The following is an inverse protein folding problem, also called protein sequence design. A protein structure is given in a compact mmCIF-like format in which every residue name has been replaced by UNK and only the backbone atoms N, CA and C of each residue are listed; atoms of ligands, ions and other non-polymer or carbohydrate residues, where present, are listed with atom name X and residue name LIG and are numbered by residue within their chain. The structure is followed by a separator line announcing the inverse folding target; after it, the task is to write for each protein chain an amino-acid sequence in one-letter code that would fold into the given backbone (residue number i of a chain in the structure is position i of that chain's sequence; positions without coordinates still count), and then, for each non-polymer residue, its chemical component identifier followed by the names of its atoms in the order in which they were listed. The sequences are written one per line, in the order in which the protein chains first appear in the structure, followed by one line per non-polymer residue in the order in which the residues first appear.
data_IF_539563666839
#
_entry.id   IF_539563666839
#
_cell.length_a   1.000
_cell.length_b   1.000
_cell.length_c   1.000
_cell.angle_alpha   90.00
_cell.angle_beta   90.00
_cell.angle_gamma   90.00
#
_symmetry.space_group_name_H-M   'P 1'
#
loop_
_entity.id
_entity.type
_entity.pdbx_description
1 polymer ?
#
# COMPACT_ATOMS: atom_id res chain seq x y z
N UNK A 1 6.39 -11.57 -9.69
CA UNK A 1 5.67 -12.38 -9.23
C UNK A 1 4.19 -12.30 -9.84
N UNK A 2 3.43 -12.93 -10.91
CA UNK A 2 2.69 -13.03 -12.05
C UNK A 2 1.36 -13.31 -11.40
N UNK A 3 0.73 -12.51 -12.04
CA UNK A 3 -1.21 -12.87 -11.69
C UNK A 3 -1.92 -12.33 -13.05
N UNK A 4 -1.88 -13.47 -14.30
CA UNK A 4 -2.41 -13.91 -15.15
C UNK A 4 -3.80 -14.07 -15.44
N UNK A 5 -4.92 -13.36 -15.23
CA UNK A 5 -6.27 -13.65 -15.60
C UNK A 5 -6.94 -14.15 -16.93
N UNK A 6 -5.66 -14.49 -17.21
CA UNK A 6 -6.46 -15.14 -19.29
C UNK A 6 -6.07 -13.67 -20.11
N UNK A 7 -6.07 -13.98 -21.28
CA UNK A 7 -5.96 -13.07 -22.79
C UNK A 7 -7.41 -11.72 -22.16
N UNK A 8 -8.35 -12.08 -21.97
CA UNK A 8 -9.25 -11.30 -21.64
C UNK A 8 -9.40 -10.53 -20.03
N UNK A 9 -8.16 -10.85 -19.29
CA UNK A 9 -8.55 -10.37 -17.99
C UNK A 9 -6.84 -9.52 -17.80
N UNK A 10 -6.68 -9.49 -16.61
CA UNK A 10 -5.61 -8.38 -16.22
C UNK A 10 -4.39 -9.17 -16.00
N UNK A 11 -3.38 -8.61 -16.37
CA UNK A 11 -1.88 -9.27 -16.06
C UNK A 11 -1.05 -7.90 -15.11
N UNK A 12 -1.18 -8.92 -13.88
CA UNK A 12 -0.78 -8.04 -12.69
C UNK A 12 0.88 -8.82 -12.35
N UNK A 13 1.67 -8.05 -11.96
CA UNK A 13 3.10 -7.92 -11.78
C UNK A 13 3.89 -6.85 -10.15
N UNK A 14 3.96 -8.15 -9.55
CA UNK A 14 5.01 -7.63 -8.42
C UNK A 14 6.11 -6.27 -8.92
N UNK A 15 5.85 -5.01 -7.78
CA UNK A 15 6.70 -4.37 -8.34
C UNK A 15 7.30 -3.86 -6.92
N UNK A 16 8.62 -3.52 -7.24
CA UNK A 16 9.52 -3.47 -6.03
C UNK A 16 9.73 -2.69 -5.29
N UNK A 17 8.57 -1.64 -5.91
CA UNK A 17 8.29 -0.68 -4.80
C UNK A 17 7.47 -1.61 -3.67
N UNK A 18 6.39 -2.70 -3.79
CA UNK A 18 6.01 -3.54 -2.47
C UNK A 18 6.81 -4.09 -1.77
N UNK A 19 8.05 -4.92 -2.29
CA UNK A 19 9.31 -5.06 -2.01
C UNK A 19 9.81 -4.39 -0.56
N UNK A 20 10.21 -2.75 -1.20
CA UNK A 20 10.60 -2.13 -0.43
C UNK A 20 9.79 -1.25 0.35
N UNK A 21 8.42 -1.25 0.76
CA UNK A 21 7.51 -1.52 1.65
C UNK A 21 7.87 -2.68 2.91
N UNK A 22 7.56 -3.48 2.43
CA UNK A 22 7.19 -4.78 2.91
C UNK A 22 9.39 -4.60 3.78
N UNK A 23 9.83 -4.93 3.27
CA UNK A 23 11.11 -4.22 4.21
C UNK A 23 11.24 -3.21 5.08
N UNK A 24 10.68 -2.00 4.65
CA UNK A 24 10.75 -0.91 5.85
C UNK A 24 9.53 -1.23 7.01
N UNK A 25 8.80 -1.84 6.62
CA UNK A 25 7.66 -3.09 7.88
C UNK A 25 8.18 -3.98 8.81
N UNK A 26 9.32 -4.43 8.00
CA UNK A 26 9.98 -5.90 8.69
C UNK A 26 8.47 -6.54 8.68
N UNK A 27 7.87 -6.51 7.19
CA UNK A 27 6.89 -7.77 6.46
C UNK A 27 7.85 -8.81 5.57
N UNK A 28 8.14 -10.34 6.43
CA UNK A 28 8.43 -10.83 5.44
C UNK A 28 7.74 -11.63 4.08
N UNK A 29 8.01 -11.51 2.84
CA UNK A 29 7.72 -11.73 1.52
C UNK A 29 7.71 -13.00 1.48
N UNK A 30 6.37 -13.83 1.25
CA UNK A 30 6.66 -15.00 0.09
C UNK A 30 5.96 -15.13 -0.88
N UNK A 31 7.30 -16.03 -1.90
CA UNK A 31 6.87 -15.93 -3.34
C UNK A 31 5.43 -16.84 -3.25
N UNK A 32 4.30 -16.47 -4.08
CA UNK A 32 3.60 -17.72 -4.01
C UNK A 32 3.05 -17.85 -5.51
N UNK A 33 2.88 -18.71 -6.47
CA UNK A 33 2.07 -19.03 -8.06
C UNK A 33 1.11 -19.70 -8.16
N UNK A 34 0.40 -19.85 -8.77
CA UNK A 34 -1.09 -20.16 -9.14
C UNK A 34 -0.88 -21.52 -10.08
N UNK A 35 -0.85 -22.36 -9.25
CA UNK A 35 -1.00 -24.14 -9.63
C UNK A 35 -1.96 -23.92 -10.50
N UNK A 36 -3.36 -24.25 -10.08
CA UNK A 36 -4.47 -24.33 -10.86
C UNK A 36 -5.36 -23.42 -10.85
N UNK A 37 -6.20 -23.52 -12.16
CA UNK A 37 -7.47 -22.35 -12.11
C UNK A 37 -8.47 -22.89 -13.04
N UNK A 38 -9.61 -22.04 -13.02
CA UNK A 38 -10.93 -22.43 -13.66
C UNK A 38 -11.25 -21.57 -15.47
N UNK A 39 -11.86 -21.91 -15.85
CA UNK A 39 -12.37 -21.00 -17.03
C UNK A 39 -13.62 -20.48 -16.34
N UNK A 40 -13.89 -18.90 -16.05
CA UNK A 40 -14.61 -17.70 -15.88
C UNK A 40 -15.90 -18.43 -15.91
N UNK A 41 -16.84 -18.65 -15.65
CA UNK A 41 -18.68 -18.85 -15.99
C UNK A 41 -19.50 -17.70 -15.12
N UNK A 42 -18.30 -16.61 -14.56
CA UNK A 42 -19.14 -15.65 -14.66
C UNK A 42 -20.17 -15.13 -15.71
N UNK A 43 -21.29 -14.40 -15.31
CA UNK A 43 -22.69 -14.02 -15.99
C UNK A 43 -21.64 -12.69 -17.12
N UNK A 44 -21.31 -12.88 -18.13
CA UNK A 44 -20.96 -11.65 -19.40
C UNK A 44 -19.13 -12.16 -19.69
N UNK A 45 -18.94 -13.32 -19.15
CA UNK A 45 -17.37 -13.74 -19.38
C UNK A 45 -17.35 -15.28 -19.60
N UNK A 46 -18.68 -15.83 -20.11
CA UNK A 46 -18.57 -17.62 -20.08
C UNK A 46 -17.75 -17.51 -21.25
N UNK A 47 -17.66 -16.54 -22.32
CA UNK A 47 -17.29 -16.49 -23.87
C UNK A 47 -15.68 -16.08 -24.10
N UNK A 48 -15.60 -15.71 -22.74
CA UNK A 48 -14.28 -15.22 -22.72
C UNK A 48 -12.98 -15.64 -22.30
N UNK A 49 -11.96 -15.36 -23.06
CA UNK A 49 -10.27 -16.43 -22.09
C UNK A 49 -10.03 -15.53 -20.83
N UNK A 50 -10.98 -15.72 -19.59
CA UNK A 50 -10.98 -15.59 -18.23
C UNK A 50 -10.68 -16.55 -17.78
N UNK A 51 -9.72 -16.49 -16.39
CA UNK A 51 -9.47 -17.18 -15.18
C UNK A 51 -10.38 -16.65 -13.77
N UNK A 52 -10.63 -17.68 -13.28
CA UNK A 52 -11.48 -17.39 -11.99
C UNK A 52 -11.06 -18.65 -11.12
N UNK A 53 -11.05 -18.79 -9.96
CA UNK A 53 -10.39 -19.84 -8.88
C UNK A 53 -9.01 -20.02 -8.58
N UNK A 54 -7.92 -19.12 -8.99
CA UNK A 54 -7.07 -19.33 -9.08
C UNK A 54 -6.53 -19.88 -7.83
N UNK A 55 -5.57 -21.12 -7.50
CA UNK A 55 -5.73 -21.69 -6.35
C UNK A 55 -3.66 -21.77 -6.26
N UNK A 56 -2.93 -21.04 -5.20
CA UNK A 56 -1.87 -21.48 -5.10
C UNK A 56 -1.44 -22.85 -4.83
N UNK A 57 -0.27 -22.95 -5.27
CA UNK A 57 0.83 -24.11 -5.02
C UNK A 57 1.25 -23.85 -3.80
N UNK A 58 -0.25 -24.49 -2.91
CA UNK A 58 -0.10 -24.46 -1.53
C UNK A 58 1.40 -25.27 -0.63
N UNK A 59 2.14 -25.94 -1.18
CA UNK A 59 2.91 -26.94 -0.06
C UNK A 59 3.84 -26.00 -0.59
N UNK A 60 4.29 -25.39 -1.68
CA UNK A 60 5.25 -24.28 -2.10
C UNK A 60 4.84 -23.34 -0.86
N UNK A 61 4.02 -22.76 -1.12
CA UNK A 61 3.70 -21.33 -0.07
C UNK A 61 4.18 -22.20 1.39
N UNK A 62 3.43 -22.68 1.82
CA UNK A 62 4.03 -23.70 2.97
C UNK A 62 5.23 -23.77 3.39
N UNK A 63 5.85 -24.22 2.31
CA UNK A 63 6.90 -24.43 2.79
C UNK A 63 8.26 -23.45 3.25
N UNK A 64 7.64 -22.38 2.55
CA UNK A 64 8.43 -20.91 2.76
C UNK A 64 7.84 -20.40 3.85
N UNK A 65 6.79 -20.55 4.11
CA UNK A 65 6.54 -19.95 5.82
C UNK A 65 7.30 -20.44 7.09
N UNK A 66 6.95 -21.73 6.64
CA UNK A 66 8.17 -22.48 7.36
C UNK A 66 9.53 -22.38 7.60
N UNK A 67 9.88 -22.07 6.43
CA UNK A 67 11.00 -21.43 6.33
C UNK A 67 11.58 -20.32 7.24
N UNK A 68 10.71 -19.33 6.60
CA UNK A 68 10.55 -17.56 7.65
C UNK A 68 10.51 -18.20 8.72
N UNK A 69 9.97 -19.18 9.83
CA UNK A 69 9.68 -19.27 11.10
C UNK A 69 10.49 -19.69 11.32
N UNK A 70 11.47 -20.74 10.45
CA UNK A 70 13.12 -21.05 11.00
C UNK A 70 13.77 -20.05 11.08
N UNK A 71 14.03 -19.20 9.94
CA UNK A 71 14.54 -17.85 9.79
C UNK A 71 14.33 -16.73 11.21
N UNK A 72 16.15 -16.77 11.83
CA UNK A 72 16.51 -16.02 12.80
C UNK A 72 16.38 -14.30 12.37
N UNK A 73 16.43 -14.02 10.98
CA UNK A 73 16.81 -12.95 10.95
C UNK A 73 15.70 -12.00 10.44
N UNK A 74 15.91 -10.61 10.46
CA UNK A 74 14.95 -9.87 9.89
C UNK A 74 14.03 -9.94 8.49
N UNK A 75 13.06 -9.36 8.14
CA UNK A 75 12.21 -9.33 6.86
C UNK A 75 12.84 -8.69 5.77
N UNK A 76 14.01 -7.86 6.54
CA UNK A 76 15.10 -6.93 5.31
C UNK A 76 15.97 -8.23 5.07
N UNK A 77 16.21 -8.88 5.24
CA UNK A 77 17.69 -10.08 5.11
C UNK A 77 16.82 -11.13 4.15
N UNK A 78 16.09 -11.43 5.06
CA UNK A 78 14.86 -12.68 4.20
C UNK A 78 14.50 -12.55 2.69
N UNK A 79 13.71 -11.24 2.70
CA UNK A 79 13.50 -10.62 1.47
C UNK A 79 14.49 -10.28 0.57
N UNK A 80 15.56 -9.59 1.34
CA UNK A 80 16.95 -9.57 0.08
C UNK A 80 17.20 -10.99 -0.76
N UNK A 81 16.82 -11.86 0.68
CA UNK A 81 17.55 -13.44 -0.29
C UNK A 81 17.07 -14.25 -0.93
N UNK A 82 15.51 -13.73 -0.87
CA UNK A 82 14.39 -14.32 -1.49
C UNK A 82 14.63 -13.68 -2.96
N UNK A 83 14.52 -12.75 -3.03
CA UNK A 83 14.73 -11.94 -4.25
C UNK A 83 15.55 -12.23 -5.00
N UNK A 84 17.59 -12.13 -4.75
CA UNK A 84 18.53 -12.22 -5.35
C UNK A 84 18.67 -14.27 -5.40
N UNK A 85 18.67 -14.70 -4.70
CA UNK A 85 18.49 -16.15 -4.89
C UNK A 85 17.65 -17.11 -5.67
N UNK A 86 15.93 -16.86 -5.13
CA UNK A 86 14.93 -17.86 -5.51
C UNK A 86 14.09 -17.00 -6.33
N UNK A 87 13.86 -15.36 -6.71
CA UNK A 87 13.20 -14.87 -7.75
C UNK A 87 12.77 -15.63 -9.03
N UNK A 88 13.73 -15.45 -9.41
CA UNK A 88 13.83 -15.52 -11.23
C UNK A 88 13.64 -17.28 -11.26
N UNK A 89 14.07 -17.91 -10.60
CA UNK A 89 13.36 -19.28 -10.39
C UNK A 89 12.06 -19.88 -9.89
N UNK A 90 11.37 -18.94 -8.90
CA UNK A 90 9.93 -18.81 -8.87
C UNK A 90 9.08 -18.18 -9.75
N UNK A 91 9.44 -17.13 -10.67
CA UNK A 91 8.94 -16.49 -11.65
C UNK A 91 8.88 -17.43 -13.16
N UNK A 92 9.96 -18.69 -13.11
CA UNK A 92 9.69 -19.48 -14.13
C UNK A 92 8.89 -20.53 -13.69
N UNK A 93 8.57 -20.99 -12.18
CA UNK A 93 7.77 -22.15 -12.41
C UNK A 93 6.06 -21.66 -12.48
N UNK A 94 6.27 -20.08 -11.83
CA UNK A 94 4.66 -19.57 -12.22
C UNK A 94 4.19 -19.11 -13.71
N UNK A 95 5.46 -19.09 -14.77
CA UNK A 95 4.57 -19.70 -16.14
C UNK A 95 5.03 -20.72 -16.83
N UNK A 96 5.40 -21.63 -16.18
CA UNK A 96 4.89 -23.09 -16.66
C UNK A 96 4.14 -23.31 -16.14
N UNK A 97 3.39 -22.68 -14.71
CA UNK A 97 2.30 -23.01 -14.30
C UNK A 97 1.15 -22.36 -15.03
N UNK A 98 1.04 -21.52 -15.40
CA UNK A 98 0.16 -20.82 -16.28
C UNK A 98 0.00 -21.18 -18.00
N UNK A 99 1.36 -21.78 -18.30
CA UNK A 99 1.34 -23.18 -19.25
C UNK A 99 0.36 -24.07 -19.38
N UNK A 100 0.60 -24.93 -18.28
CA UNK A 100 0.15 -25.77 -17.55
C UNK A 100 -1.55 -25.34 -17.30
N UNK A 101 -2.02 -24.50 -16.85
CA UNK A 101 -3.20 -23.96 -16.56
C UNK A 101 -4.05 -23.85 -18.06
N UNK A 102 -3.14 -22.97 -18.88
CA UNK A 102 -3.45 -22.98 -20.21
C UNK A 102 -4.48 -24.82 -21.08
N UNK A 103 -3.22 -25.55 -20.78
CA UNK A 103 -3.75 -26.54 -21.54
C UNK A 103 -4.77 -27.65 -20.19
N UNK A 104 -5.03 -27.30 -19.44
CA UNK A 104 -6.23 -27.64 -18.44
C UNK A 104 -7.20 -26.87 -18.65
N UNK A 105 -7.49 -25.41 -18.80
CA UNK A 105 -8.61 -25.31 -18.69
C UNK A 105 -8.80 -24.62 -20.32
N UNK A 106 -7.89 -24.75 -21.48
CA UNK A 106 -7.86 -24.10 -23.08
C UNK A 106 -8.64 -23.04 -22.71
N UNK A 107 -7.89 -22.14 -21.75
CA UNK A 107 -8.20 -20.76 -21.48
C UNK A 107 -6.64 -20.06 -22.24
N UNK A 108 -6.86 -19.17 -22.98
CA UNK A 108 -5.71 -18.54 -23.81
C UNK A 108 -5.28 -17.44 -22.86
N UNK A 109 -3.64 -17.79 -22.21
CA UNK A 109 -2.96 -16.55 -21.47
C UNK A 109 -2.38 -15.96 -22.35
N UNK A 110 -1.68 -14.60 -21.62
CA UNK A 110 -1.06 -13.15 -22.13
C UNK A 110 0.15 -14.29 -22.83
N UNK A 111 0.81 -13.48 -23.58
CA UNK A 111 2.71 -14.31 -24.66
C UNK A 111 3.37 -14.26 -22.83
N UNK A 112 3.67 -15.31 -23.43
CA UNK A 112 5.15 -15.77 -22.23
C UNK A 112 5.96 -14.94 -22.80
N UNK A 113 6.36 -14.13 -24.01
CA UNK A 113 7.36 -13.33 -24.59
C UNK A 113 7.59 -12.15 -23.78
N UNK A 114 6.90 -11.28 -23.13
CA UNK A 114 6.97 -10.18 -22.45
C UNK A 114 7.11 -10.73 -21.11
N UNK A 115 6.66 -11.90 -20.84
CA UNK A 115 6.89 -12.51 -19.53
C UNK A 115 8.49 -13.30 -19.03
N UNK A 116 9.28 -13.39 -20.25
CA UNK A 116 10.71 -13.94 -20.45
C UNK A 116 11.86 -12.47 -20.69
N UNK A 117 11.65 -11.75 -21.61
CA UNK A 117 11.65 -10.56 -21.51
C UNK A 117 12.26 -9.78 -20.38
N UNK A 118 11.07 -9.45 -19.58
CA UNK A 118 10.93 -9.15 -17.89
C UNK A 118 11.90 -9.60 -17.17
N UNK A 119 11.74 -11.29 -16.91
CA UNK A 119 13.12 -12.09 -16.45
C UNK A 119 14.16 -12.22 -16.51
N UNK A 120 14.33 -11.81 -17.90
CA UNK A 120 15.89 -12.00 -18.88
C UNK A 120 16.16 -10.77 -18.01
N UNK A 121 15.71 -9.32 -18.25
CA UNK A 121 15.92 -8.44 -17.55
C UNK A 121 16.39 -7.94 -16.11
N UNK A 122 15.55 -8.89 -15.83
CA UNK A 122 15.71 -9.13 -13.90
C UNK A 122 16.91 -10.27 -13.36
N UNK A 123 17.27 -10.87 -14.55
CA UNK A 123 18.09 -11.97 -14.28
C UNK A 123 20.23 -11.32 -14.39
N UNK A 124 20.29 -10.72 -15.69
CA UNK A 124 21.37 -9.86 -16.45
C UNK A 124 21.44 -8.66 -15.07
N UNK A 125 20.62 -8.00 -14.46
CA UNK A 125 20.45 -6.72 -14.27
C UNK A 125 19.75 -6.71 -13.00
N UNK A 126 20.23 -7.39 -12.00
CA UNK A 126 19.46 -7.63 -10.63
C UNK A 126 19.51 -6.25 -9.69
N UNK A 127 21.06 -5.40 -10.04
CA UNK A 127 21.16 -3.75 -9.54
C UNK A 127 20.57 -3.47 -10.22
N UNK A 128 19.96 -3.71 -11.79
CA UNK A 128 19.71 -2.45 -12.78
C UNK A 128 18.16 -2.62 -12.33
N UNK A 129 17.75 -3.76 -11.89
CA UNK A 129 16.04 -3.58 -11.26
C UNK A 129 16.06 -3.20 -10.10
N UNK A 130 16.90 -3.22 -9.18
CA UNK A 130 17.20 -2.06 -7.96
C UNK A 130 17.19 -0.65 -8.40
N UNK A 131 17.91 -0.52 -9.57
CA UNK A 131 17.76 0.90 -9.70
C UNK A 131 16.95 1.31 -10.66
N UNK A 132 16.12 0.65 -11.64
CA UNK A 132 15.20 0.89 -11.96
C UNK A 132 13.68 0.57 -11.04
N UNK A 133 13.86 0.17 -10.38
CA UNK A 133 12.60 0.08 -9.20
C UNK A 133 13.04 1.47 -8.11
N UNK A 134 14.09 1.83 -7.85
CA UNK A 134 14.39 3.58 -7.48
C UNK A 134 13.98 4.42 -8.50
N UNK A 135 14.25 4.38 -9.77
CA UNK A 135 13.26 5.27 -10.50
C UNK A 135 11.96 4.96 -10.68
N UNK A 136 11.89 3.40 -11.07
CA UNK A 136 10.16 3.63 -10.92
C UNK A 136 9.27 3.69 -9.44
N UNK A 137 9.74 4.03 -8.47
CA UNK A 137 9.33 4.40 -7.39
C UNK A 137 9.61 6.03 -7.28
N UNK A 138 10.41 6.57 -8.06
CA UNK A 138 10.35 8.02 -7.97
C UNK A 138 9.79 8.45 -9.14
N UNK A 139 9.36 7.84 -9.97
CA UNK A 139 8.34 8.20 -11.17
C UNK A 139 6.60 7.69 -10.92
N UNK A 140 6.78 6.75 -10.04
CA UNK A 140 5.33 6.86 -9.45
C UNK A 140 5.15 7.71 -8.48
N UNK A 141 6.28 8.18 -7.16
CA UNK A 141 5.74 9.32 -6.45
C UNK A 141 5.56 10.65 -7.73
N UNK A 142 6.27 10.32 -8.39
CA UNK A 142 6.50 12.12 -9.39
C UNK A 142 5.03 12.20 -10.11
N UNK A 143 4.43 10.70 -10.24
CA UNK A 143 3.29 10.55 -11.52
C UNK A 143 2.00 10.79 -10.23
N UNK A 144 2.30 10.66 -8.59
CA UNK A 144 1.02 10.51 -7.87
C UNK A 144 1.05 12.06 -7.09
N UNK A 145 2.13 12.51 -7.50
CA UNK A 145 2.52 14.20 -7.12
C UNK A 145 1.75 15.11 -7.87
N UNK A 146 1.32 14.43 -9.05
CA UNK A 146 1.21 15.38 -10.32
C UNK A 146 -0.22 15.04 -10.29
N UNK A 147 -0.65 14.10 -10.06
CA UNK A 147 -2.38 13.71 -10.36
C UNK A 147 -2.86 14.43 -8.76
N UNK A 148 -3.85 15.33 -8.82
CA UNK A 148 -4.24 15.72 -8.41
C UNK A 148 -5.73 15.07 -8.90
N UNK A 149 -6.31 14.82 -7.76
CA UNK A 149 -7.54 13.80 -8.14
C UNK A 149 -8.62 14.75 -7.89
N UNK A 150 -9.63 15.38 -8.59
CA UNK A 150 -10.70 16.10 -8.67
C UNK A 150 -11.62 15.88 -7.65
N UNK A 151 -11.28 14.61 -7.05
CA UNK A 151 -12.41 14.50 -5.59
C UNK A 151 -11.44 14.82 -4.38
N UNK A 152 -10.53 14.72 -4.24
CA UNK A 152 -9.38 14.42 -3.04
C UNK A 152 -9.40 16.61 -2.38
N UNK A 153 -10.11 16.49 -1.97
CA UNK A 153 -10.16 17.80 -0.74
C UNK A 153 -9.11 17.98 -0.11
N UNK A 154 -8.29 19.01 -1.63
CA UNK A 154 -6.74 19.11 -1.24
C UNK A 154 -7.24 20.86 -1.03
N UNK A 155 -7.19 21.57 0.77
CA UNK A 155 -7.18 22.65 0.46
C UNK A 155 -6.47 23.30 1.24
N UNK A 156 -5.34 22.84 2.06
CA UNK A 156 -3.98 23.25 2.97
C UNK A 156 -2.87 22.74 2.40
N UNK A 157 -2.48 22.16 1.77
CA UNK A 157 -0.88 21.76 1.51
C UNK A 157 -0.72 21.38 -0.09
N UNK A 158 0.32 21.52 0.05
CA UNK A 158 1.17 21.55 -1.17
C UNK A 158 1.96 19.68 -1.32
N UNK A 159 1.51 19.34 -2.48
CA UNK A 159 2.30 18.08 -3.16
C UNK A 159 4.01 17.88 -2.91
N UNK A 160 4.51 17.33 -2.24
CA UNK A 160 5.99 16.67 -2.41
C UNK A 160 6.26 15.32 -2.20
N UNK A 161 7.34 15.36 -3.00
CA UNK A 161 7.89 13.79 -2.87
C UNK A 161 9.42 13.78 -2.16
N UNK A 162 9.00 12.50 -1.22
CA UNK A 162 10.36 12.26 -0.15
C UNK A 162 11.22 11.35 -0.97
N UNK A 163 12.26 11.66 -0.24
CA UNK A 163 13.59 10.40 -0.45
C UNK A 163 13.44 10.37 0.77
N UNK A 164 13.33 8.80 1.20
CA UNK A 164 13.49 8.07 2.33
C UNK A 164 14.97 7.32 2.85
N UNK A 165 15.70 6.72 3.58
CA UNK A 165 16.91 6.39 3.47
C UNK A 165 16.87 5.60 4.44
N UNK A 166 16.84 4.25 4.78
CA UNK A 166 17.01 3.47 6.01
C UNK A 166 18.51 3.44 6.17
N UNK A 167 18.55 2.78 7.53
CA UNK A 167 19.99 2.69 7.63
C UNK A 167 21.03 1.65 7.84
N UNK A 168 20.33 1.30 6.41
CA UNK A 168 21.27 0.00 5.82
C UNK A 168 21.53 0.65 4.08
N UNK A 169 21.49 2.29 4.02
CA UNK A 169 21.44 2.66 2.56
C UNK A 169 20.45 2.74 1.59
N UNK A 170 19.47 1.91 1.83
CA UNK A 170 18.18 2.05 0.97
C UNK A 170 17.86 3.36 0.97
N UNK A 171 17.07 3.60 -0.39
CA UNK A 171 16.95 5.01 -0.81
C UNK A 171 15.42 4.24 -1.02
N UNK A 172 14.05 5.15 -0.45
CA UNK A 172 12.63 4.58 -1.27
C UNK A 172 12.37 6.24 -1.40
N UNK A 173 11.35 6.30 -2.60
CA UNK A 173 10.38 7.62 -2.97
C UNK A 173 9.41 7.64 -2.60
N UNK A 174 8.26 8.23 -1.95
CA UNK A 174 7.35 8.14 -1.17
C UNK A 174 6.32 9.81 -1.55
N UNK A 175 5.10 9.58 -1.42
CA UNK A 175 4.02 10.69 -1.82
C UNK A 175 3.30 11.29 -0.87
N UNK A 176 3.29 12.02 0.10
CA UNK A 176 1.78 11.90 0.77
C UNK A 176 0.74 12.95 -0.18
N UNK A 177 -0.49 12.48 0.20
CA UNK A 177 -1.47 14.01 0.02
C UNK A 177 -1.10 15.00 -0.37
N UNK A 178 -0.77 15.65 0.66
CA UNK A 178 -0.51 17.04 1.28
C UNK A 178 0.72 17.17 2.25
N UNK A 179 1.51 18.68 2.32
CA UNK A 179 2.29 18.94 3.26
C UNK A 179 2.05 19.91 4.02
N UNK A 180 1.58 20.15 5.07
CA UNK A 180 1.55 21.52 5.51
C UNK A 180 2.38 21.80 6.57
N UNK A 181 2.42 23.37 6.24
CA UNK A 181 3.76 23.87 7.51
C UNK A 181 2.68 24.89 7.89
N UNK A 182 2.83 24.53 9.65
CA UNK A 182 1.71 25.17 11.12
C UNK A 182 2.41 25.38 11.89
N UNK A 183 2.68 26.20 12.52
CA UNK A 183 3.70 26.59 13.96
C UNK A 183 5.07 25.88 14.15
N UNK A 184 5.90 25.84 12.87
CA UNK A 184 6.98 25.65 12.60
C UNK A 184 6.88 24.08 12.73
N UNK A 185 6.02 23.68 12.56
CA UNK A 185 6.35 22.07 12.46
C UNK A 185 5.86 21.61 10.84
N UNK A 186 6.17 20.40 10.26
CA UNK A 186 5.62 20.11 8.94
C UNK A 186 4.41 19.22 9.16
N UNK A 187 3.49 18.99 8.52
CA UNK A 187 2.67 18.05 8.99
C UNK A 187 2.39 17.12 7.63
N UNK A 188 2.81 15.77 7.31
CA UNK A 188 2.93 15.28 6.37
C UNK A 188 1.81 14.72 6.52
N UNK A 189 0.39 14.61 5.35
CA UNK A 189 -1.27 14.49 5.57
C UNK A 189 -1.00 13.58 4.08
N UNK A 190 -2.52 12.31 4.94
CA UNK A 190 -2.73 11.83 4.26
C UNK A 190 -4.54 12.08 4.21
N UNK A 191 -5.05 12.10 3.03
CA UNK A 191 -6.48 12.68 3.12
C UNK A 191 -7.64 11.23 2.65
N UNK A 192 -8.61 11.01 3.11
CA UNK A 192 -9.70 10.08 2.74
C UNK A 192 -10.75 10.79 3.18
N UNK A 193 -11.63 11.18 2.28
CA UNK A 193 -13.04 11.57 1.93
C UNK A 193 -13.78 11.07 1.27
N UNK A 194 -15.70 11.22 1.82
CA UNK A 194 -16.45 10.59 1.40
C UNK A 194 -17.49 11.80 1.40
N UNK A 195 -18.08 11.76 0.27
CA UNK A 195 -19.20 13.02 -0.32
C UNK A 195 -20.20 12.08 -0.32
N UNK A 196 -20.79 10.65 0.11
CA UNK A 196 -22.24 10.16 0.42
C UNK A 196 -22.55 9.87 1.63
N UNK A 197 -21.52 9.18 2.16
CA UNK A 197 -21.57 9.09 4.00
C UNK A 197 -20.67 9.67 5.16
N UNK A 198 -21.28 9.89 5.71
CA UNK A 198 -20.45 10.52 7.31
C UNK A 198 -18.92 10.21 7.59
N UNK A 199 -18.49 8.83 6.87
CA UNK A 199 -17.10 8.74 7.67
C UNK A 199 -16.52 7.94 6.09
N UNK A 200 -15.68 8.17 5.70
CA UNK A 200 -14.69 7.42 4.79
C UNK A 200 -14.63 5.49 5.12
N UNK A 201 -14.76 4.65 4.44
CA UNK A 201 -14.97 3.14 4.37
C UNK A 201 -13.39 2.75 5.17
N UNK A 202 -13.67 1.87 5.96
CA UNK A 202 -12.75 1.12 6.87
C UNK A 202 -11.54 1.09 5.85
N UNK A 203 -11.54 0.14 4.58
CA UNK A 203 -10.04 -0.14 4.00
C UNK A 203 -9.64 1.51 3.64
N UNK A 204 -10.31 2.07 3.27
CA UNK A 204 -9.80 3.42 2.71
C UNK A 204 -9.11 4.39 3.94
N UNK A 205 -9.63 4.20 5.23
CA UNK A 205 -8.94 4.61 6.26
C UNK A 205 -7.69 3.53 6.71
N UNK A 206 -7.53 2.35 6.48
CA UNK A 206 -6.75 1.32 6.78
C UNK A 206 -5.39 1.65 5.74
N UNK A 207 -5.94 2.24 4.55
CA UNK A 207 -5.13 2.84 3.69
C UNK A 207 -4.25 4.08 4.00
N UNK A 208 -4.57 4.80 4.36
CA UNK A 208 -4.01 6.09 4.55
C UNK A 208 -3.16 5.87 5.73
N UNK A 209 -3.67 5.10 7.06
CA UNK A 209 -2.72 4.77 8.16
C UNK A 209 -1.68 3.95 7.94
N UNK A 210 -1.79 3.29 6.77
CA UNK A 210 -0.63 2.35 6.67
C UNK A 210 0.39 3.17 6.00
N UNK A 211 0.01 4.07 5.36
CA UNK A 211 0.74 4.92 4.32
C UNK A 211 1.53 5.55 5.28
N UNK A 212 1.20 6.37 6.09
CA UNK A 212 1.50 7.05 7.59
C UNK A 212 2.34 6.62 8.10
N UNK A 213 2.39 5.37 8.91
CA UNK A 213 3.06 4.33 9.81
C UNK A 213 4.67 4.31 8.90
N UNK A 214 4.98 4.55 8.07
CA UNK A 214 6.54 5.20 7.65
C UNK A 214 6.31 6.36 7.71
N UNK A 215 5.78 7.28 7.73
CA UNK A 215 6.02 8.93 7.59
C UNK A 215 6.20 9.08 9.07
N UNK A 216 5.64 8.39 10.05
CA UNK A 216 5.56 8.85 11.71
C UNK A 216 6.41 7.88 12.42
N UNK A 217 7.43 6.98 11.58
CA UNK A 217 8.54 6.34 12.00
C UNK A 217 9.39 7.05 11.57
N UNK A 218 9.33 8.33 10.95
CA UNK A 218 11.13 8.84 10.51
C UNK A 218 11.57 8.80 11.42
N UNK A 219 12.86 9.21 11.66
CA UNK A 219 13.50 9.63 12.99
C UNK A 219 14.09 10.94 12.69
N UNK A 220 14.05 11.31 11.22
CA UNK A 220 14.56 12.61 11.07
C UNK A 220 14.28 13.16 9.87
N UNK A 221 13.78 14.83 9.75
CA UNK A 221 13.32 15.06 8.41
C UNK A 221 14.56 16.29 7.88
N UNK A 222 14.93 16.24 6.75
CA UNK A 222 15.94 17.07 6.57
C UNK A 222 15.70 17.72 5.40
N UNK A 223 15.42 19.24 5.30
CA UNK A 223 15.20 20.51 4.50
C UNK A 223 16.30 20.87 3.96
N UNK A 224 16.92 21.50 2.89
CA UNK A 224 18.01 22.11 2.74
C UNK A 224 19.15 22.23 3.74
N UNK A 225 19.33 20.48 4.19
CA UNK A 225 20.40 20.25 4.81
C UNK A 225 20.29 20.37 6.26
N UNK A 226 19.10 21.08 6.52
CA UNK A 226 18.95 21.39 8.49
C UNK A 226 17.79 20.63 8.58
N UNK A 227 17.60 20.09 9.98
CA UNK A 227 16.86 19.06 10.40
C UNK A 227 15.36 20.22 10.50
N UNK A 228 14.41 19.61 10.52
CA UNK A 228 12.78 20.25 10.54
C UNK A 228 12.09 19.39 11.69
N UNK A 229 11.09 20.23 12.24
CA UNK A 229 10.22 19.38 13.11
C UNK A 229 9.16 18.91 12.10
N UNK A 230 8.66 18.03 12.35
CA UNK A 230 7.70 17.19 11.69
C UNK A 230 6.48 16.19 12.67
N UNK A 231 5.52 16.08 11.97
CA UNK A 231 4.46 15.57 12.33
C UNK A 231 3.27 14.41 11.36
N UNK A 232 2.46 13.60 11.42
CA UNK A 232 1.87 12.86 10.44
C UNK A 232 0.31 13.07 10.77
N UNK A 233 -0.56 13.36 9.70
CA UNK A 233 -1.68 13.77 9.71
C UNK A 233 -3.18 12.37 8.78
N UNK A 234 -3.80 12.12 9.62
CA UNK A 234 -4.86 11.15 8.36
C UNK A 234 -6.21 12.35 9.04
N UNK A 235 -6.52 12.98 7.44
CA UNK A 235 -7.66 13.92 7.49
C UNK A 235 -8.72 12.89 7.04
N UNK A 236 -10.11 12.79 8.13
CA UNK A 236 -11.24 12.13 7.29
C UNK A 236 -12.18 12.84 7.35
N UNK A 237 -12.48 12.96 5.81
CA UNK A 237 -13.68 14.25 5.70
C UNK A 237 -14.78 13.14 5.25
N UNK A 238 -15.96 13.48 6.17
CA UNK A 238 -17.65 13.22 5.84
C UNK A 238 -18.54 14.45 5.64
N UNK A 239 -19.76 13.61 4.75
CA UNK A 239 -20.81 14.04 4.56
C UNK A 239 -21.79 15.06 5.62
N UNK A 240 -22.05 16.05 5.74
CA UNK A 240 -22.87 16.69 6.67
C UNK A 240 -22.23 16.18 8.42
N UNK A 241 -21.34 15.67 8.75
CA UNK A 241 -20.36 15.96 10.11
C UNK A 241 -20.82 17.81 10.20
N UNK A 242 -20.95 17.78 11.58
CA UNK A 242 -20.76 18.78 12.45
C UNK A 242 -19.29 18.73 13.07
N UNK A 243 -18.83 20.22 13.10
CA UNK A 243 -17.78 20.22 13.49
C UNK A 243 -16.51 19.54 13.31
N UNK A 244 -15.44 19.71 13.93
CA UNK A 244 -13.61 18.91 13.80
C UNK A 244 -13.32 18.50 15.23
N UNK A 245 -12.65 17.35 15.29
CA UNK A 245 -11.77 16.99 16.13
C UNK A 245 -10.54 16.75 15.52
N UNK A 246 -9.63 16.42 16.59
CA UNK A 246 -8.06 16.38 16.19
C UNK A 246 -7.72 15.71 17.28
N UNK A 247 -6.94 14.49 16.99
CA UNK A 247 -6.22 13.31 18.04
C UNK A 247 -4.82 13.54 17.87
N UNK A 248 -4.07 13.69 18.86
CA UNK A 248 -4.32 13.25 20.35
C UNK A 248 -4.56 14.71 21.14
N UNK A 249 -4.80 15.65 20.01
CA UNK A 249 -4.74 17.24 21.22
C UNK A 249 -6.13 17.22 21.53
N UNK A 250 -7.32 16.49 21.25
CA UNK A 250 -8.92 16.46 21.90
C UNK A 250 -8.69 15.71 23.43
N UNK A 251 -9.70 16.52 23.78
CA UNK A 251 -9.83 15.21 25.38
C UNK A 251 -11.01 14.36 25.36
N UNK A 252 -11.08 13.04 25.94
CA UNK A 252 -12.06 11.87 25.96
C UNK A 252 -13.37 13.03 25.95
N UNK A 253 -13.90 14.32 26.81
CA UNK A 253 -14.82 14.82 26.56
C UNK A 253 -15.03 15.44 25.34
N UNK A 254 -14.36 16.16 24.43
CA UNK A 254 -14.50 16.41 23.45
C UNK A 254 -14.84 15.88 22.48
N UNK A 255 -14.73 14.14 22.74
CA UNK A 255 -14.88 12.96 21.72
C UNK A 255 -15.95 12.97 21.98
N UNK A 256 -16.48 12.43 23.38
CA UNK A 256 -17.73 12.59 23.52
C UNK A 256 -18.99 13.30 22.94
N UNK A 257 -18.53 14.57 23.24
CA UNK A 257 -19.20 15.72 22.53
C UNK A 257 -19.32 15.51 21.24
N UNK A 258 -18.36 15.26 20.46
CA UNK A 258 -18.31 15.38 19.09
C UNK A 258 -19.78 13.65 18.30
N UNK A 259 -19.41 13.38 19.46
CA UNK A 259 -19.84 12.26 19.00
C UNK A 259 -21.89 11.89 19.33
N UNK A 260 -22.13 13.02 19.98
CA UNK A 260 -23.43 13.51 20.66
C UNK A 260 -24.25 14.34 19.69
N UNK A 261 -23.34 15.49 19.56
CA UNK A 261 -23.41 16.35 18.34
C UNK A 261 -23.85 15.56 17.26
N UNK A 262 -23.05 14.39 16.63
CA UNK A 262 -23.16 13.70 15.24
C UNK A 262 -23.80 12.35 15.77
N UNK A 263 -24.83 11.90 16.63
CA UNK A 263 -25.52 11.23 17.15
C UNK A 263 -26.34 10.19 15.76
N UNK A 264 -27.08 11.11 15.14
CA UNK A 264 -27.84 10.84 14.07
C UNK A 264 -26.51 10.71 12.67
N UNK A 265 -25.79 11.08 12.08
CA UNK A 265 -24.90 11.27 11.59
C UNK A 265 -23.99 10.07 11.91
N UNK A 266 -23.55 9.65 12.86
CA UNK A 266 -22.44 8.20 13.02
C UNK A 266 -23.13 7.50 13.63
N UNK A 267 -23.70 5.98 12.70
CA UNK A 267 -23.80 4.64 13.24
C UNK A 267 -22.71 4.32 14.67
N UNK A 268 -23.12 3.39 14.97
CA UNK A 268 -22.91 2.58 15.75
C UNK A 268 -21.05 2.04 15.49
N UNK A 269 -21.20 1.75 14.59
CA UNK A 269 -19.80 1.05 13.82
C UNK A 269 -19.04 1.96 13.67
N UNK A 270 -19.34 3.17 13.20
CA UNK A 270 -18.36 4.41 12.87
C UNK A 270 -17.95 4.99 13.84
N UNK A 271 -19.21 5.29 14.88
CA UNK A 271 -18.36 5.63 16.83
C UNK A 271 -17.47 4.93 17.09
N UNK A 272 -17.66 3.08 16.71
CA UNK A 272 -16.88 2.41 17.43
C UNK A 272 -14.94 2.73 16.61
N UNK A 273 -15.10 2.89 15.49
CA UNK A 273 -13.86 3.60 14.47
C UNK A 273 -13.18 4.54 14.95
N UNK A 274 -13.78 6.12 15.11
CA UNK A 274 -13.41 7.25 15.92
C UNK A 274 -12.78 7.18 17.08
N UNK A 275 -13.63 6.04 17.80
CA UNK A 275 -13.03 5.95 18.95
C UNK A 275 -11.06 5.38 19.53
N UNK A 276 -11.13 4.19 18.18
CA UNK A 276 -10.02 3.53 18.22
C UNK A 276 -8.85 4.15 17.59
N UNK A 277 -9.59 4.97 16.47
CA UNK A 277 -8.81 6.41 15.64
C UNK A 277 -7.93 7.15 16.95
N UNK A 278 -8.76 7.39 18.04
CA UNK A 278 -7.85 8.37 19.02
C UNK A 278 -7.53 7.81 19.70
N UNK A 279 -7.73 6.20 20.21
CA UNK A 279 -7.06 5.05 20.60
C UNK A 279 -4.96 5.10 19.82
N UNK A 280 -5.32 5.32 18.90
CA UNK A 280 -4.40 5.06 17.77
C UNK A 280 -3.23 6.43 17.63
N UNK A 281 -3.84 7.61 17.41
CA UNK A 281 -3.66 8.67 17.61
C UNK A 281 -2.58 8.74 19.57
N UNK A 282 -3.06 8.75 19.87
CA UNK A 282 -2.44 8.22 21.57
C UNK A 282 -1.33 7.61 21.64
N UNK A 283 -1.38 6.55 21.15
CA UNK A 283 0.14 5.38 20.91
C UNK A 283 0.83 5.50 19.69
N UNK A 284 0.79 6.47 19.29
CA UNK A 284 1.73 7.01 18.31
C UNK A 284 2.06 8.45 18.30
N UNK A 285 3.02 8.93 18.66
CA UNK A 285 3.23 10.60 19.30
C UNK A 285 3.55 11.50 17.95
N UNK A 286 4.05 10.39 16.79
CA UNK A 286 3.82 11.68 15.31
C UNK A 286 2.79 11.48 14.64
N UNK A 287 1.95 10.37 15.13
CA UNK A 287 0.17 10.63 14.06
C UNK A 287 -0.38 11.73 15.25
N UNK A 288 -1.00 12.20 13.72
CA UNK A 288 -2.35 13.04 14.29
C UNK A 288 -3.64 12.49 13.46
N UNK A 289 -4.79 12.65 13.75
CA UNK A 289 -5.97 12.08 13.29
C UNK A 289 -7.28 13.16 13.56
N UNK A 290 -7.54 13.91 12.38
CA UNK A 290 -8.69 14.75 12.43
C UNK A 290 -9.77 13.98 11.68
N UNK A 291 -10.95 14.45 12.27
CA UNK A 291 -12.26 14.10 11.74
C UNK A 291 -12.83 15.28 11.65
N UNK A 292 -13.52 15.56 10.34
CA UNK A 292 -14.05 16.53 9.91
C UNK A 292 -15.34 17.04 8.75
N UNK A 293 -16.05 17.61 9.32
CA UNK A 293 -16.71 18.18 7.46
C UNK A 293 -16.01 18.12 6.35
N UNK A 294 -16.42 17.91 5.69
CA UNK A 294 -16.37 17.97 3.69
C UNK A 294 -16.53 19.36 3.78
N UNK A 295 -15.13 20.56 3.79
CA UNK A 295 -15.22 21.58 3.00
C UNK A 295 -15.16 22.19 1.53
#
# INVERSE_FOLDING_TARGET
MIKDEGKDGDIDKIQYSTISWMNLLNIYIVLAYYETAKKSAKKGQVNKNKLSNQKFANDFVNFQINEILAYRQSALHWNKNLFEERFTQTFEKALDSYDSIFHQTGVIIHSREGSDKYLHKIREEFEEFKNISLKGSQSASKREALTSHKLEYLVNGLKATFSIENYLGGIYYLTPDEIIFENNTYIIQESKNTSKASLPKLPDIQDGLFKLILFSNLDSLILNDEPVSFVTKLKLTGNNVVGSIVFPDASLEDLEYLLEVNIKIFNTNQKAIIKKLALEAQNNHKLKIEVSSNF
#
